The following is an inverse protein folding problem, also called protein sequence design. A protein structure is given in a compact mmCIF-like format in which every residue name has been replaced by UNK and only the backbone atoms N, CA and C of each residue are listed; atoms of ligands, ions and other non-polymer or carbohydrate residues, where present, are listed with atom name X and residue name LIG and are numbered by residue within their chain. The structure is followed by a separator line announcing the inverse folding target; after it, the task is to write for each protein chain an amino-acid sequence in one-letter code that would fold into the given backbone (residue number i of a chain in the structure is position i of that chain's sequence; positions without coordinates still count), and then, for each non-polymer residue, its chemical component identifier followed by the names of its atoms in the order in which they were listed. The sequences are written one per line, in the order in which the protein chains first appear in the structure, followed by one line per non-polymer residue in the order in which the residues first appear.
data_IF_861264428705
#
_entry.id   IF_861264428705
#
_cell.length_a   1.000
_cell.length_b   1.000
_cell.length_c   1.000
_cell.angle_alpha   90.00
_cell.angle_beta   90.00
_cell.angle_gamma   90.00
#
_symmetry.space_group_name_H-M   'P 1'
#
loop_
_entity.id
_entity.type
_entity.pdbx_description
1 polymer ?
#
# COMPACT_ATOMS: atom_id res chain seq x y z
N UNK A 1 1.31 -77.18 -7.04
CA UNK A 1 2.60 -76.74 -6.18
C UNK A 1 3.07 -75.85 -7.57
N UNK A 2 3.74 -74.78 -7.46
CA UNK A 2 4.80 -74.36 -8.40
C UNK A 2 4.33 -74.20 -10.07
N UNK A 3 4.08 -73.04 -10.01
CA UNK A 3 4.54 -72.56 -11.66
C UNK A 3 4.63 -72.83 -13.21
N UNK A 4 4.26 -72.19 -13.73
CA UNK A 4 4.91 -71.82 -14.70
C UNK A 4 4.40 -71.11 -15.78
N UNK A 5 4.78 -69.70 -16.45
CA UNK A 5 4.29 -68.41 -17.37
C UNK A 5 4.12 -69.03 -18.89
N UNK A 6 3.56 -67.70 -19.42
CA UNK A 6 2.88 -67.60 -20.59
C UNK A 6 2.91 -65.81 -20.67
N UNK A 7 3.76 -66.02 -21.79
CA UNK A 7 3.78 -64.33 -22.50
C UNK A 7 3.23 -64.27 -23.30
N UNK A 8 2.25 -63.36 -23.60
CA UNK A 8 1.65 -63.24 -25.04
C UNK A 8 1.56 -61.46 -25.20
N UNK A 9 2.42 -60.91 -26.39
CA UNK A 9 2.43 -59.66 -26.73
C UNK A 9 1.18 -58.66 -27.03
N UNK A 10 1.17 -57.36 -27.06
CA UNK A 10 0.33 -56.34 -26.66
C UNK A 10 -0.40 -56.39 -28.52
N UNK A 11 -1.78 -55.65 -28.41
CA UNK A 11 -2.04 -55.12 -29.82
C UNK A 11 -2.47 -53.55 -29.62
N UNK A 12 -2.01 -52.99 -30.50
CA UNK A 12 -1.98 -51.23 -30.48
C UNK A 12 -3.85 -51.32 -30.89
N UNK A 13 -4.15 -50.04 -30.29
CA UNK A 13 -5.42 -49.90 -30.74
C UNK A 13 -5.87 -48.04 -31.02
N UNK A 14 -5.63 -47.91 -32.31
CA UNK A 14 -6.09 -46.28 -32.97
C UNK A 14 -6.69 -45.13 -32.42
N UNK A 15 -6.62 -44.12 -33.03
CA UNK A 15 -6.69 -43.00 -32.54
C UNK A 15 -8.69 -42.95 -32.93
N UNK A 16 -9.40 -42.76 -32.04
CA UNK A 16 -10.80 -42.18 -31.96
C UNK A 16 -11.10 -40.85 -32.11
N UNK A 17 -11.54 -40.32 -33.21
CA UNK A 17 -12.18 -39.21 -33.79
C UNK A 17 -12.93 -38.46 -32.45
N UNK A 18 -12.49 -37.54 -31.67
CA UNK A 18 -12.54 -36.35 -31.23
C UNK A 18 -13.67 -35.28 -32.00
N UNK A 19 -15.70 -35.88 -31.72
CA UNK A 19 -16.37 -35.20 -32.38
C UNK A 19 -16.63 -33.29 -31.71
N UNK A 20 -16.66 -32.24 -32.45
CA UNK A 20 -16.43 -31.02 -32.29
C UNK A 20 -17.84 -30.51 -31.65
N UNK A 21 -17.62 -30.18 -30.41
CA UNK A 21 -18.62 -29.41 -29.68
C UNK A 21 -18.71 -28.13 -30.12
N UNK A 22 -19.05 -27.68 -30.97
CA UNK A 22 -19.65 -26.53 -31.85
C UNK A 22 -21.08 -25.88 -30.71
N UNK A 23 -20.86 -24.81 -29.92
CA UNK A 23 -22.23 -24.63 -29.09
C UNK A 23 -21.20 -24.26 -27.48
N UNK A 24 -20.68 -23.50 -27.66
CA UNK A 24 -20.64 -22.50 -26.22
C UNK A 24 -20.43 -21.18 -26.55
N UNK A 25 -21.17 -20.03 -25.70
CA UNK A 25 -21.70 -19.51 -26.43
C UNK A 25 -20.69 -18.08 -26.31
N UNK A 26 -21.23 -17.35 -27.94
CA UNK A 26 -21.22 -16.06 -27.58
C UNK A 26 -21.35 -15.12 -26.18
N UNK A 27 -20.66 -15.20 -25.61
CA UNK A 27 -20.76 -14.47 -24.43
C UNK A 27 -19.68 -13.50 -24.21
N UNK A 28 -19.79 -12.47 -25.57
CA UNK A 28 -18.32 -11.73 -25.49
C UNK A 28 -17.89 -11.06 -24.13
N UNK A 29 -16.81 -11.57 -23.17
CA UNK A 29 -16.59 -10.78 -22.41
C UNK A 29 -16.40 -9.24 -22.72
N UNK A 30 -17.12 -8.07 -22.46
CA UNK A 30 -16.94 -6.72 -22.67
C UNK A 30 -15.37 -6.16 -22.17
N UNK A 31 -14.76 -5.97 -23.51
CA UNK A 31 -13.46 -5.39 -23.21
C UNK A 31 -13.66 -4.58 -21.73
N UNK A 32 -12.86 -4.68 -20.77
CA UNK A 32 -12.25 -3.11 -19.77
C UNK A 32 -11.91 -1.96 -20.59
N UNK A 33 -12.07 -1.52 -21.48
CA UNK A 33 -11.25 -0.90 -22.00
C UNK A 33 -12.45 0.53 -22.22
N UNK A 34 -13.87 0.26 -21.73
CA UNK A 34 -14.77 1.65 -21.73
C UNK A 34 -15.26 1.69 -20.13
N UNK A 35 -14.71 1.47 -19.19
CA UNK A 35 -14.81 1.70 -17.93
C UNK A 35 -15.23 2.97 -17.40
N UNK A 36 -16.01 4.02 -17.68
CA UNK A 36 -16.15 5.29 -17.02
C UNK A 36 -14.61 5.58 -15.96
N UNK A 37 -13.81 6.96 -15.92
CA UNK A 37 -12.97 6.81 -14.78
C UNK A 37 -13.87 8.09 -13.95
N UNK A 38 -13.52 7.65 -12.75
CA UNK A 38 -14.11 8.61 -11.52
C UNK A 38 -12.66 8.81 -11.16
N UNK A 39 -13.29 10.00 -10.27
CA UNK A 39 -12.17 11.02 -9.80
C UNK A 39 -11.33 9.89 -8.80
N UNK A 40 -10.35 9.93 -8.31
CA UNK A 40 -9.32 8.92 -7.73
C UNK A 40 -9.43 9.24 -6.15
N UNK A 41 -9.39 7.98 -5.39
CA UNK A 41 -9.28 8.94 -4.23
C UNK A 41 -8.21 7.47 -3.48
N UNK A 42 -7.12 7.94 -2.64
CA UNK A 42 -6.71 7.21 -2.16
C UNK A 42 -6.79 6.79 -1.05
N UNK A 43 -6.78 5.49 -0.55
CA UNK A 43 -6.64 5.17 1.12
C UNK A 43 -5.15 4.21 1.09
N UNK A 44 -5.02 4.90 2.21
CA UNK A 44 -3.46 4.36 2.79
C UNK A 44 -3.15 4.04 4.18
N UNK A 45 -2.55 3.16 4.36
CA UNK A 45 -2.32 3.24 6.01
C UNK A 45 -0.76 3.88 5.67
N UNK A 46 -0.05 4.23 6.83
CA UNK A 46 1.05 4.68 7.22
C UNK A 46 2.41 4.47 8.65
N UNK A 47 3.25 4.43 7.97
CA UNK A 47 4.45 5.16 7.57
C UNK A 47 5.16 4.44 6.50
N UNK A 48 4.53 2.78 5.70
CA UNK A 48 5.21 2.54 4.80
C UNK A 48 5.73 2.90 3.43
N UNK A 49 6.96 3.20 3.17
CA UNK A 49 7.29 3.78 1.50
C UNK A 49 6.81 3.58 0.48
N UNK A 50 5.77 2.74 0.63
CA UNK A 50 5.16 2.37 -0.31
C UNK A 50 3.67 3.11 -0.50
N UNK A 51 3.34 3.59 0.38
CA UNK A 51 2.26 4.33 0.51
C UNK A 51 2.59 5.49 0.06
N UNK A 52 3.56 5.96 0.64
CA UNK A 52 4.22 7.71 -0.11
C UNK A 52 4.09 7.52 -1.54
N UNK A 53 4.79 6.59 -2.19
CA UNK A 53 4.95 6.33 -3.78
C UNK A 53 3.61 6.40 -4.28
N UNK A 54 2.54 5.48 -3.64
CA UNK A 54 1.15 5.52 -4.48
C UNK A 54 0.55 6.61 -4.17
N UNK A 55 0.48 7.71 -2.94
CA UNK A 55 -0.02 9.26 -2.87
C UNK A 55 0.91 10.25 -4.02
N UNK A 56 1.78 10.22 -3.73
CA UNK A 56 2.82 10.64 -4.78
C UNK A 56 2.49 10.21 -6.19
N UNK A 57 2.55 9.36 -6.67
CA UNK A 57 2.28 9.33 -8.02
C UNK A 57 0.77 9.45 -8.11
N UNK A 58 -0.22 8.99 -7.68
CA UNK A 58 -1.46 9.67 -7.91
C UNK A 58 -1.43 10.63 -7.76
N UNK A 59 -0.79 11.87 -7.36
CA UNK A 59 -1.09 12.82 -7.54
C UNK A 59 -0.05 13.39 -8.92
N UNK A 60 1.16 13.15 -9.24
CA UNK A 60 1.54 13.15 -10.26
C UNK A 60 0.93 12.46 -11.79
N UNK A 61 0.09 11.79 -11.41
CA UNK A 61 -0.02 11.09 -12.82
C UNK A 61 -1.65 11.07 -12.98
N UNK A 62 -2.40 11.37 -11.84
CA UNK A 62 -3.84 11.25 -12.03
C UNK A 62 -4.04 12.48 -11.45
N UNK A 63 -3.92 13.36 -10.55
CA UNK A 63 -3.96 14.78 -10.16
C UNK A 63 -4.79 14.39 -8.86
N UNK A 64 -4.74 13.30 -8.28
CA UNK A 64 -5.30 12.65 -7.26
C UNK A 64 -4.78 13.87 -5.84
N UNK A 65 -5.73 14.35 -5.28
CA UNK A 65 -5.74 15.49 -4.26
C UNK A 65 -6.58 14.98 -2.87
N UNK A 66 -6.97 13.77 -2.78
CA UNK A 66 -7.34 13.01 -1.90
C UNK A 66 -7.08 12.02 -1.11
N UNK A 67 -6.57 11.80 0.17
CA UNK A 67 -5.94 10.74 0.89
C UNK A 67 -6.88 10.71 1.45
N UNK A 68 -7.31 8.89 2.29
CA UNK A 68 -7.58 8.59 3.51
C UNK A 68 -6.47 8.17 3.73
N UNK A 69 -6.29 8.45 5.23
CA UNK A 69 -4.97 8.24 6.24
C UNK A 69 -5.95 7.28 7.49
N UNK A 70 -5.57 5.81 7.25
CA UNK A 70 -6.27 4.79 8.08
C UNK A 70 -4.65 4.37 8.93
N UNK A 71 -4.41 4.69 10.65
CA UNK A 71 -3.93 4.81 11.32
C UNK A 71 -3.85 3.22 11.50
N UNK A 72 -2.68 2.87 12.55
CA UNK A 72 -2.53 1.03 12.75
C UNK A 72 -2.33 1.40 14.33
N UNK A 73 -3.15 0.07 15.12
CA UNK A 73 -2.81 0.45 16.43
C UNK A 73 -1.25 0.17 17.05
N UNK A 74 -0.76 1.22 17.98
CA UNK A 74 0.49 1.07 18.87
C UNK A 74 0.52 1.15 20.40
N UNK A 75 1.64 1.13 20.44
CA UNK A 75 2.09 1.20 21.73
C UNK A 75 3.38 2.03 21.71
N UNK A 76 3.66 3.01 22.20
CA UNK A 76 5.17 3.55 22.27
C UNK A 76 5.65 3.18 23.55
N UNK A 77 5.37 2.80 24.53
CA UNK A 77 6.09 1.61 25.47
C UNK A 77 7.02 0.19 25.07
N UNK A 78 6.08 0.19 24.24
CA UNK A 78 7.16 -0.95 23.76
C UNK A 78 8.68 -0.78 23.15
N UNK A 79 9.92 -1.29 23.38
CA UNK A 79 10.81 -0.78 23.55
C UNK A 79 11.05 -1.96 21.92
N UNK A 80 11.94 -1.51 21.33
CA UNK A 80 12.14 -1.73 19.39
C UNK A 80 13.02 -3.09 19.20
N UNK A 81 12.44 -3.88 18.34
CA UNK A 81 13.53 -4.63 17.79
C UNK A 81 13.65 -4.63 15.97
N UNK A 82 14.80 -5.24 15.76
CA UNK A 82 15.20 -5.85 14.38
C UNK A 82 14.23 -7.11 13.63
N UNK A 83 13.92 -6.16 12.31
CA UNK A 83 12.75 -7.19 11.71
C UNK A 83 13.03 -8.15 11.86
N UNK A 84 12.17 -8.85 11.72
CA UNK A 84 12.00 -10.46 12.20
C UNK A 84 10.74 -11.52 11.15
N UNK A 85 10.66 -12.37 10.05
CA UNK A 85 9.66 -12.57 9.79
C UNK A 85 9.16 -13.70 10.36
N UNK A 86 9.77 -14.01 11.65
CA UNK A 86 9.77 -15.17 12.39
C UNK A 86 9.04 -14.88 13.55
N UNK A 87 9.13 -13.24 13.86
CA UNK A 87 8.77 -13.12 14.95
C UNK A 87 7.64 -11.39 14.39
N UNK A 88 7.71 -10.86 13.46
CA UNK A 88 6.64 -10.37 13.06
C UNK A 88 5.71 -10.03 13.59
N UNK A 89 4.88 -11.23 13.62
CA UNK A 89 3.53 -11.23 14.38
C UNK A 89 3.26 -10.88 15.31
N UNK A 90 1.83 -10.06 15.55
CA UNK A 90 1.64 -9.44 16.92
C UNK A 90 1.04 -10.51 18.09
N UNK A 91 1.68 -10.70 19.11
CA UNK A 91 1.05 -11.63 20.35
C UNK A 91 -0.34 -10.95 20.65
N UNK A 92 -1.30 -12.23 21.14
CA UNK A 92 -2.24 -11.96 21.58
C UNK A 92 -2.46 -11.38 22.71
N UNK A 93 -1.36 -11.25 23.49
CA UNK A 93 -1.26 -10.14 24.69
C UNK A 93 -0.64 -8.96 24.71
N UNK A 94 -0.47 -8.27 23.04
CA UNK A 94 -0.04 -7.01 23.20
C UNK A 94 -0.88 -5.89 23.41
N UNK A 95 -1.02 -4.98 23.89
CA UNK A 95 -2.12 -4.62 24.57
C UNK A 95 -1.48 -2.75 23.40
N UNK A 96 -2.86 -2.16 23.08
CA UNK A 96 -2.67 -1.04 22.35
C UNK A 96 -2.88 0.17 23.28
N UNK A 97 -2.63 1.09 22.51
CA UNK A 97 -2.41 2.69 23.12
C UNK A 97 -3.55 3.63 22.39
N UNK A 98 -4.40 3.68 22.94
CA UNK A 98 -5.25 4.55 21.61
C UNK A 98 -4.84 6.06 20.85
N UNK A 99 -4.60 6.50 22.58
CA UNK A 99 -3.69 8.10 22.13
C UNK A 99 -2.33 8.10 21.37
N UNK A 100 -1.73 6.35 21.41
CA UNK A 100 -0.16 6.66 20.60
C UNK A 100 -1.01 6.07 19.68
N UNK A 101 -2.18 5.42 18.75
CA UNK A 101 -2.66 4.89 17.62
C UNK A 101 -2.74 6.15 16.95
N UNK A 102 -3.42 7.53 17.79
CA UNK A 102 -3.61 8.91 17.10
C UNK A 102 -2.67 9.70 16.80
N UNK A 103 -1.63 9.64 17.76
CA UNK A 103 -0.15 10.46 17.61
C UNK A 103 0.19 10.27 16.01
N UNK A 104 0.70 8.64 16.46
CA UNK A 104 1.05 8.14 15.25
C UNK A 104 0.25 8.69 13.96
N UNK A 105 -0.81 8.26 13.56
CA UNK A 105 -1.83 8.81 12.85
C UNK A 105 -1.49 10.35 12.20
N UNK A 106 -1.39 11.13 13.33
CA UNK A 106 -1.17 12.37 12.74
C UNK A 106 0.09 13.14 12.31
N UNK A 107 1.69 11.85 13.31
CA UNK A 107 2.48 12.31 12.69
C UNK A 107 3.10 11.94 11.37
N UNK A 108 2.21 10.42 11.10
CA UNK A 108 2.27 10.19 9.77
C UNK A 108 1.66 11.36 8.69
N UNK A 109 0.93 11.67 8.75
CA UNK A 109 0.61 12.68 8.14
C UNK A 109 1.12 14.06 7.90
N UNK A 110 1.78 14.41 9.08
CA UNK A 110 2.90 15.64 8.59
C UNK A 110 4.11 14.72 7.68
N UNK A 111 4.42 14.01 8.03
CA UNK A 111 5.82 13.07 7.43
C UNK A 111 5.11 12.88 5.88
N UNK A 112 4.02 12.34 5.68
CA UNK A 112 2.91 12.13 3.84
C UNK A 112 3.09 13.47 3.21
N UNK A 113 2.99 14.64 3.86
CA UNK A 113 2.82 15.82 3.49
C UNK A 113 4.38 16.38 2.84
N UNK A 114 5.13 16.00 4.19
CA UNK A 114 6.17 16.44 3.88
C UNK A 114 7.07 15.95 2.66
N UNK A 115 6.97 14.66 2.51
CA UNK A 115 7.50 14.07 1.33
C UNK A 115 6.72 14.27 -0.24
N UNK A 116 5.05 14.54 -0.01
CA UNK A 116 4.63 14.69 -1.36
C UNK A 116 4.83 16.07 -1.65
N UNK A 117 5.14 17.15 -0.60
CA UNK A 117 5.86 18.69 -0.66
C UNK A 117 6.56 18.51 -1.63
N UNK A 118 7.57 17.60 -1.10
CA UNK A 118 9.54 17.81 -2.00
C UNK A 118 9.15 16.91 -3.45
N UNK A 119 8.10 16.78 -3.76
CA UNK A 119 7.52 16.24 -5.34
C UNK A 119 6.99 17.01 -5.88
N UNK A 120 6.43 18.82 -4.73
CA UNK A 120 5.80 19.09 -5.95
C UNK A 120 4.22 18.98 -5.73
N UNK A 121 4.03 18.13 -4.43
CA UNK A 121 2.45 17.62 -4.44
C UNK A 121 1.68 19.13 -3.25
N UNK A 122 1.57 20.00 -2.99
CA UNK A 122 1.50 20.57 -2.06
C UNK A 122 -0.43 20.65 -1.84
N UNK A 123 -1.26 20.56 -2.87
CA UNK A 123 -2.39 20.47 -2.75
C UNK A 123 -3.73 19.13 -1.95
N UNK A 124 -2.60 18.17 -1.39
CA UNK A 124 -2.83 17.10 -0.92
C UNK A 124 -3.97 17.69 0.60
N UNK A 125 -5.68 17.22 0.18
CA UNK A 125 -6.44 16.83 1.48
C UNK A 125 -6.00 15.56 1.81
N UNK A 126 -5.81 15.53 3.22
CA UNK A 126 -5.54 14.54 4.19
C UNK A 126 -6.82 14.46 4.60
N UNK A 127 -7.97 13.28 4.95
CA UNK A 127 -8.98 12.82 5.57
C UNK A 127 -8.31 11.50 6.53
N UNK A 128 -9.04 11.94 7.85
CA UNK A 128 -8.64 10.92 9.09
C UNK A 128 -9.56 10.02 8.24
N UNK A 129 -8.90 8.72 8.36
CA UNK A 129 -9.62 7.00 8.13
C UNK A 129 -9.57 6.82 9.61
N UNK A 130 -9.41 6.98 10.92
CA UNK A 130 -9.73 6.19 11.34
C UNK A 130 -8.27 5.25 12.21
N UNK A 131 -8.88 4.71 12.65
CA UNK A 131 -7.57 3.55 13.40
C UNK A 131 -8.12 1.99 13.09
N UNK A 132 -7.28 1.39 12.44
CA UNK A 132 -7.69 -0.10 11.69
C UNK A 132 -7.74 -0.68 13.74
N UNK A 133 -8.54 -1.68 13.35
CA UNK A 133 -9.13 -2.60 14.89
C UNK A 133 -8.11 -3.71 15.20
N UNK A 134 -6.95 -3.92 14.30
CA UNK A 134 -5.77 -4.80 14.69
C UNK A 134 -4.82 -4.44 13.80
N UNK A 135 -3.27 -4.81 14.24
CA UNK A 135 -2.29 -4.68 13.72
C UNK A 135 -1.78 -6.28 14.06
N UNK A 136 -1.90 -6.81 12.64
CA UNK A 136 -1.33 -8.06 12.50
C UNK A 136 0.35 -7.58 12.70
N UNK A 137 1.15 -6.82 12.58
CA UNK A 137 2.44 -6.81 12.94
C UNK A 137 2.64 -6.30 14.55
N UNK A 138 3.69 -7.03 15.58
CA UNK A 138 3.80 -6.52 16.84
C UNK A 138 4.32 -5.27 16.66
N UNK A 139 3.66 -4.52 17.84
CA UNK A 139 4.46 -2.87 18.04
C UNK A 139 5.98 -3.13 18.00
N UNK A 140 6.83 -3.56 18.85
CA UNK A 140 7.92 -3.41 18.41
C UNK A 140 8.59 -3.69 17.12
N UNK A 141 7.79 -4.04 16.01
CA UNK A 141 8.26 -4.46 14.63
C UNK A 141 8.12 -2.76 13.79
N UNK A 142 7.17 -1.58 14.14
CA UNK A 142 6.43 -0.90 13.54
C UNK A 142 6.48 0.37 14.29
N UNK A 143 6.74 0.50 15.86
CA UNK A 143 6.86 2.15 16.60
C UNK A 143 8.29 2.38 16.39
N UNK A 144 9.14 1.95 15.11
CA UNK A 144 10.15 2.83 14.82
C UNK A 144 10.14 3.60 13.41
N UNK A 145 8.83 3.50 12.55
CA UNK A 145 8.79 3.25 11.45
C UNK A 145 7.96 5.16 10.90
N UNK A 146 7.28 5.26 12.33
CA UNK A 146 7.51 7.26 11.89
C UNK A 146 8.26 7.71 12.62
N UNK A 147 9.95 7.38 12.91
CA UNK A 147 10.75 8.08 12.77
C UNK A 147 11.64 8.45 11.64
N UNK A 148 11.09 7.86 10.15
CA UNK A 148 11.54 7.99 8.72
C UNK A 148 11.54 8.83 8.57
N UNK A 149 10.85 9.95 8.82
CA UNK A 149 10.88 11.43 7.88
C UNK A 149 10.89 13.12 9.40
N UNK A 150 12.17 12.12 10.24
CA UNK A 150 12.43 12.87 11.63
C UNK A 150 13.77 12.88 10.84
N UNK A 151 13.93 13.71 9.74
CA UNK A 151 15.35 14.45 9.34
C UNK A 151 15.84 15.49 10.01
N UNK A 152 15.47 15.89 11.18
CA UNK A 152 15.82 17.10 12.32
C UNK A 152 16.23 16.14 13.27
N UNK A 153 15.71 14.66 13.21
CA UNK A 153 16.78 14.21 14.52
C UNK A 153 17.90 13.88 14.66
N UNK A 154 18.79 14.19 13.21
CA UNK A 154 19.94 13.84 12.99
C UNK A 154 20.63 14.13 11.49
N UNK A 155 21.63 13.21 11.30
CA UNK A 155 22.32 13.39 10.08
C UNK A 155 20.93 12.67 8.68
N UNK A 156 21.07 13.31 7.88
CA UNK A 156 20.10 13.02 6.65
C UNK A 156 20.45 13.03 5.38
N UNK A 157 20.08 11.85 4.68
CA UNK A 157 20.13 11.94 3.03
C UNK A 157 18.46 12.28 2.30
N UNK A 158 18.26 13.58 2.06
CA UNK A 158 17.52 13.89 0.87
C UNK A 158 16.39 14.38 1.81
N UNK A 159 16.89 14.82 2.92
CA UNK A 159 15.26 14.84 3.91
C UNK A 159 14.73 13.38 4.66
N UNK A 160 15.53 12.34 4.46
CA UNK A 160 15.33 10.96 5.02
C UNK A 160 16.97 11.30 5.99
N UNK A 161 16.22 10.26 7.34
CA UNK A 161 17.31 10.01 8.24
C UNK A 161 18.48 8.95 7.44
N UNK A 162 19.89 9.35 7.96
CA UNK A 162 20.60 7.97 7.40
C UNK A 162 20.68 6.78 8.44
N UNK A 163 20.93 5.79 7.87
CA UNK A 163 21.05 4.60 9.21
C UNK A 163 21.29 4.55 10.12
N UNK A 164 22.47 5.08 10.50
CA UNK A 164 23.40 5.44 11.41
C UNK A 164 22.42 6.24 12.26
N UNK A 165 22.02 7.19 12.03
CA UNK A 165 21.28 8.80 12.55
C UNK A 165 20.17 8.07 13.32
N UNK A 166 19.85 7.06 12.32
CA UNK A 166 18.49 6.29 12.36
C UNK A 166 18.32 5.30 13.63
N UNK A 167 19.33 4.40 13.81
CA UNK A 167 19.74 3.16 14.94
C UNK A 167 20.45 4.00 15.96
N UNK A 168 21.04 5.61 16.05
CA UNK A 168 21.52 6.27 17.11
C UNK A 168 20.18 6.55 18.24
N UNK A 169 19.21 7.63 17.32
CA UNK A 169 17.92 7.65 18.04
C UNK A 169 17.15 6.43 18.11
N UNK A 170 16.86 5.75 17.54
CA UNK A 170 16.24 4.05 18.36
C UNK A 170 16.73 4.20 19.68
N UNK A 171 18.07 3.60 19.56
CA UNK A 171 19.13 3.49 20.56
C UNK A 171 18.91 4.65 21.92
N UNK A 172 18.96 5.83 21.85
CA UNK A 172 18.81 6.78 22.74
C UNK A 172 17.65 6.51 23.37
N UNK A 173 16.42 6.33 22.74
CA UNK A 173 14.82 6.21 23.19
C UNK A 173 14.60 4.70 23.56
N UNK A 174 15.04 3.64 23.32
CA UNK A 174 15.61 2.09 23.97
C UNK A 174 16.41 2.17 25.27
N UNK A 175 17.24 3.50 25.46
CA UNK A 175 17.78 3.71 26.67
C UNK A 175 17.05 4.57 27.85
N UNK A 176 15.84 5.20 27.45
CA UNK A 176 14.95 5.82 28.22
C UNK A 176 14.43 4.68 29.71
N UNK A 177 14.13 4.99 30.63
CA UNK A 177 13.80 4.57 31.59
C UNK A 177 12.06 4.48 31.54
N UNK A 178 11.85 5.67 30.34
CA UNK A 178 10.01 5.77 30.11
C UNK A 178 10.45 5.93 28.65
N UNK A 179 10.74 4.77 27.65
CA UNK A 179 10.42 4.98 25.73
C UNK A 179 9.35 5.68 25.95
N UNK A 180 8.11 6.04 26.11
CA UNK A 180 6.69 6.33 25.38
C UNK A 180 6.11 7.35 25.62
N UNK A 181 6.77 8.68 27.10
CA UNK A 181 6.59 9.93 26.82
C UNK A 181 8.13 10.44 25.89
N UNK A 182 9.05 9.63 25.70
CA UNK A 182 10.20 10.61 25.43
C UNK A 182 9.56 10.45 23.51
N UNK A 183 8.96 9.57 23.18
CA UNK A 183 8.79 8.98 21.78
C UNK A 183 7.72 9.88 21.56
N UNK A 184 6.82 9.65 22.07
CA UNK A 184 5.39 10.99 21.99
C UNK A 184 5.95 12.19 21.73
N UNK A 185 6.62 12.77 23.25
CA UNK A 185 6.78 14.05 22.82
C UNK A 185 7.84 14.49 21.26
N UNK A 186 8.89 13.45 21.28
CA UNK A 186 9.43 13.13 19.68
C UNK A 186 8.25 13.44 18.42
N UNK A 187 7.54 12.76 18.45
CA UNK A 187 6.20 12.98 17.38
C UNK A 187 5.26 14.06 17.70
N UNK A 188 4.82 14.34 18.64
CA UNK A 188 4.30 15.73 19.26
C UNK A 188 4.66 16.95 18.80
N UNK A 189 5.90 16.78 18.66
CA UNK A 189 6.54 18.42 17.49
C UNK A 189 6.67 18.32 16.44
N UNK A 190 5.87 17.62 15.22
CA UNK A 190 5.63 17.56 14.27
C UNK A 190 4.27 16.87 13.82
N UNK A 191 3.29 16.85 14.25
CA UNK A 191 1.69 16.60 13.70
C UNK A 191 0.96 17.16 12.89
N UNK A 192 0.00 16.51 12.19
CA UNK A 192 -0.99 17.68 11.07
C UNK A 192 -2.09 17.23 11.88
N UNK A 193 -3.38 18.25 11.58
CA UNK A 193 -4.40 18.15 11.46
C UNK A 193 -4.86 17.22 10.44
N UNK A 194 -6.18 16.35 10.26
CA UNK A 194 -6.43 15.80 9.39
C UNK A 194 -8.11 16.49 9.23
N UNK A 195 -8.28 16.08 8.24
CA UNK A 195 -9.97 16.81 8.21
C UNK A 195 -10.75 15.67 8.10
N UNK A 196 -12.25 16.13 8.81
CA UNK A 196 -12.86 14.87 9.08
C UNK A 196 -13.46 14.13 7.98
N UNK A 197 -13.38 12.75 7.85
CA UNK A 197 -14.27 11.98 6.53
C UNK A 197 -15.47 12.40 6.20
N UNK A 198 -16.50 13.15 6.75
CA UNK A 198 -17.35 13.50 6.70
C UNK A 198 -17.19 14.42 5.34
N UNK A 199 -16.39 15.15 5.82
CA UNK A 199 -16.35 16.10 5.06
C UNK A 199 -15.44 15.94 3.39
N UNK A 200 -15.37 14.49 2.98
CA UNK A 200 -14.99 13.85 1.64
C UNK A 200 -16.14 13.77 0.62
N UNK A 201 -17.20 13.41 1.79
CA UNK A 201 -18.69 13.28 0.92
C UNK A 201 -18.95 13.94 0.52
N UNK A 202 -18.93 15.02 1.03
CA UNK A 202 -19.51 16.89 0.69
C UNK A 202 -18.56 16.84 -0.49
N UNK A 203 -17.67 16.84 -0.25
CA UNK A 203 -16.79 17.93 -1.63
C UNK A 203 -16.40 16.63 -2.98
N UNK A 204 -17.25 15.69 -3.16
CA UNK A 204 -17.47 14.96 -3.79
C UNK A 204 -18.64 15.32 -5.66
N UNK A 205 -18.50 15.39 -6.36
CA UNK A 205 -19.40 16.38 -7.22
C UNK A 205 -19.75 15.09 -8.20
N UNK A 206 -18.60 13.98 -8.60
CA UNK A 206 -18.76 13.06 -9.06
C UNK A 206 -18.82 11.28 -8.51
N UNK A 207 -18.66 10.64 -9.72
CA UNK A 207 -18.52 9.35 -9.93
C UNK A 207 -16.57 8.77 -8.96
N UNK A 208 -16.39 7.90 -8.21
CA UNK A 208 -14.63 8.01 -7.77
C UNK A 208 -14.89 6.92 -7.73
N UNK A 209 -13.25 6.60 -7.86
CA UNK A 209 -12.15 5.55 -7.90
C UNK A 209 -11.69 5.24 -6.16
N UNK A 210 -11.51 4.40 -6.42
CA UNK A 210 -10.67 3.94 -5.01
C UNK A 210 -9.58 3.02 -5.09
N UNK A 211 -8.51 4.17 -4.92
CA UNK A 211 -7.21 3.16 -5.01
C UNK A 211 -6.29 2.97 -3.48
N UNK A 212 -6.66 1.52 -2.94
CA UNK A 212 -7.01 1.08 -1.74
C UNK A 212 -5.44 0.35 -1.52
N UNK A 213 -4.16 0.89 -1.14
CA UNK A 213 -3.21 0.41 -0.71
C UNK A 213 -2.95 -0.26 1.05
N UNK A 214 -4.19 0.51 2.06
CA UNK A 214 -4.03 0.58 3.53
C UNK A 214 -5.02 -0.73 3.79
N UNK A 215 -5.79 -0.64 4.84
CA UNK A 215 -6.65 -1.52 5.60
C UNK A 215 -7.95 -1.07 5.00
N UNK A 216 -9.24 -1.84 4.98
CA UNK A 216 -10.38 -1.08 4.62
C UNK A 216 -11.34 -0.68 5.81
N UNK A 217 -11.00 -0.19 6.76
CA UNK A 217 -11.67 0.55 7.67
C UNK A 217 -12.40 1.83 6.94
N UNK A 218 -11.40 2.72 7.03
CA UNK A 218 -12.38 4.38 6.23
C UNK A 218 -13.02 3.84 4.76
N UNK A 219 -12.85 2.96 4.04
CA UNK A 219 -13.23 2.70 2.78
C UNK A 219 -14.62 1.93 3.18
N UNK A 220 -15.41 1.07 4.20
CA UNK A 220 -15.92 0.86 4.83
C UNK A 220 -16.86 1.37 5.64
N UNK A 221 -16.24 2.26 6.52
CA UNK A 221 -17.01 3.34 6.44
C UNK A 221 -17.47 4.41 6.27
N UNK A 222 -17.52 5.00 4.65
CA UNK A 222 -17.89 5.58 3.64
C UNK A 222 -18.37 5.11 2.82
N UNK A 223 -18.50 3.70 2.89
CA UNK A 223 -19.58 3.38 2.01
C UNK A 223 -20.89 2.35 2.53
N UNK A 224 -20.48 2.76 4.08
CA UNK A 224 -21.90 2.75 4.70
C UNK A 224 -22.89 3.79 4.81
N UNK A 225 -22.37 5.01 4.21
CA UNK A 225 -23.31 6.14 3.59
C UNK A 225 -23.72 5.84 1.98
N UNK A 226 -24.92 5.62 1.70
CA UNK A 226 -25.40 5.95 1.00
C UNK A 226 -24.86 6.74 -0.57
N UNK A 227 -24.76 7.91 0.41
CA UNK A 227 -24.68 9.08 -0.88
C UNK A 227 -23.18 8.87 -1.23
N UNK A 228 -21.76 8.10 -0.57
CA UNK A 228 -20.69 7.93 -1.04
C UNK A 228 -20.76 6.28 -1.68
N UNK A 229 -21.81 5.41 -1.20
CA UNK A 229 -21.38 4.25 -1.43
C UNK A 229 -22.20 4.47 -3.45
N UNK A 230 -22.68 5.62 -3.74
CA UNK A 230 -23.77 5.39 -5.31
C UNK A 230 -22.95 6.24 -5.77
N UNK A 231 -21.74 6.54 -5.28
CA UNK A 231 -20.52 7.37 -5.76
C UNK A 231 -19.49 6.48 -6.34
N UNK A 232 -19.56 5.45 -5.99
CA UNK A 232 -18.13 4.24 -6.03
C UNK A 232 -18.07 3.85 -7.72
N UNK A 233 -17.49 3.92 -8.52
CA UNK A 233 -17.30 3.11 -9.75
C UNK A 233 -16.48 1.98 -9.66
N UNK A 234 -15.38 1.94 -9.29
CA UNK A 234 -13.93 0.92 -8.99
C UNK A 234 -13.37 1.43 -7.30
N UNK A 235 -13.57 0.00 -6.61
CA UNK A 235 -12.41 -0.20 -5.86
C UNK A 235 -10.85 -1.18 -6.28
N UNK A 236 -10.36 -0.53 -6.19
CA UNK A 236 -8.80 -1.27 -6.62
C UNK A 236 -8.12 -1.67 -5.66
N UNK A 237 -7.99 -2.85 -5.21
CA UNK A 237 -6.72 -2.92 -3.66
C UNK A 237 -5.67 -4.01 -3.28
N UNK A 238 -4.87 -3.57 -3.35
CA UNK A 238 -3.70 -4.32 -2.40
C UNK A 238 -4.56 -4.84 -1.60
N UNK A 239 -5.24 -6.62 -1.93
CA UNK A 239 -5.64 -7.28 -0.95
C UNK A 239 -5.19 -8.81 -1.29
N UNK A 240 -5.67 -9.20 -0.25
CA UNK A 240 -5.77 -10.74 -0.62
C UNK A 240 -4.52 -11.72 -1.04
N UNK A 241 -4.74 -13.16 -1.20
CA UNK A 241 -3.34 -13.73 -1.52
C UNK A 241 -3.82 -14.96 -2.31
N UNK A 242 -3.31 -15.75 -2.92
CA UNK A 242 -4.24 -16.69 -3.59
C UNK A 242 -3.90 -18.11 -2.76
N UNK A 243 -2.63 -18.24 -2.57
CA UNK A 243 -2.09 -18.77 -1.38
C UNK A 243 -1.39 -18.51 0.10
N UNK A 244 -2.25 -19.10 0.63
CA UNK A 244 -1.76 -17.88 2.17
C UNK A 244 -0.59 -18.68 2.48
N UNK A 245 0.24 -19.62 2.28
CA UNK A 245 1.72 -20.11 2.46
C UNK A 245 2.93 -18.73 2.21
N UNK A 246 2.20 -17.95 1.05
CA UNK A 246 2.92 -16.84 0.80
C UNK A 246 2.74 -15.60 1.60
N UNK A 247 1.92 -15.51 2.70
CA UNK A 247 1.61 -14.66 3.54
C UNK A 247 2.65 -14.87 4.42
N UNK A 248 2.55 -13.37 5.66
CA UNK A 248 3.34 -13.38 6.86
C UNK A 248 2.29 -13.51 8.10
N UNK A 249 1.57 -13.58 7.54
CA UNK A 249 -0.03 -13.65 8.54
C UNK A 249 -1.44 -14.44 8.16
N UNK A 250 -1.41 -15.25 8.55
CA UNK A 250 -3.15 -16.02 8.12
C UNK A 250 -3.64 -15.02 7.14
N UNK A 251 -3.58 -14.09 7.25
CA UNK A 251 -4.57 -12.88 6.01
C UNK A 251 -3.53 -11.99 5.64
N UNK A 252 -3.84 -11.63 4.42
CA UNK A 252 -2.59 -10.28 3.74
C UNK A 252 -2.84 -8.91 4.66
N UNK A 253 -1.90 -8.20 5.00
CA UNK A 253 -2.28 -7.59 6.32
C UNK A 253 -3.48 -7.01 6.42
N UNK A 254 -4.09 -5.70 5.04
CA UNK A 254 -4.67 -5.17 5.04
C UNK A 254 -6.02 -5.79 4.81
N UNK A 255 -6.36 -6.75 4.94
CA UNK A 255 -7.49 -7.47 5.77
C UNK A 255 -7.47 -7.88 6.72
N UNK A 256 -6.06 -8.77 7.41
CA UNK A 256 -5.85 -8.94 8.73
C UNK A 256 -6.05 -7.80 9.65
N UNK A 257 -5.73 -6.46 9.11
CA UNK A 257 -6.12 -5.69 10.17
C UNK A 257 -7.25 -4.92 10.36
N UNK A 258 -8.21 -4.90 9.50
CA UNK A 258 -9.88 -4.87 9.96
C UNK A 258 -11.14 -6.19 8.99
N UNK A 259 -10.37 -6.99 9.65
CA UNK A 259 -11.59 -8.56 8.88
C UNK A 259 -13.17 -7.92 8.85
N UNK A 260 -13.45 -6.80 9.69
CA UNK A 260 -15.05 -6.95 9.07
C UNK A 260 -15.23 -6.29 7.98
N UNK A 261 -14.34 -5.09 8.23
CA UNK A 261 -14.66 -4.05 7.10
C UNK A 261 -13.90 -4.89 5.69
N UNK A 262 -12.88 -5.62 5.49
CA UNK A 262 -12.63 -6.25 4.33
C UNK A 262 -14.00 -7.22 4.07
N UNK A 263 -14.82 -8.33 4.73
CA UNK A 263 -15.39 -8.53 4.71
C UNK A 263 -17.14 -7.91 3.75
N UNK A 264 -17.01 -6.74 4.58
CA UNK A 264 -18.12 -6.35 3.92
C UNK A 264 -17.72 -5.30 2.53
N UNK A 265 -16.85 -4.82 2.18
CA UNK A 265 -16.10 -4.32 1.05
C UNK A 265 -15.94 -5.57 0.08
N UNK A 266 -15.70 -6.87 0.69
CA UNK A 266 -14.66 -7.61 -0.94
C UNK A 266 -15.41 -8.43 -0.64
N UNK A 267 -16.73 -8.95 0.14
CA UNK A 267 -17.02 -10.29 0.91
C UNK A 267 -18.39 -10.97 -0.49
N UNK A 268 -18.59 -12.23 -0.42
CA UNK A 268 -19.21 -12.59 -1.58
C UNK A 268 -20.87 -11.32 -1.21
N UNK A 269 -20.97 -11.37 -0.29
CA UNK A 269 -22.83 -10.67 -0.06
C UNK A 269 -22.68 -9.48 0.32
N UNK A 270 -21.10 -8.69 -0.13
CA UNK A 270 -21.50 -6.93 0.17
C UNK A 270 -22.35 -6.62 -0.80
N UNK A 271 -22.89 -5.85 -0.56
CA UNK A 271 -24.28 -4.50 -1.32
C UNK A 271 -23.57 -3.64 -2.10
N UNK A 272 -21.75 -3.85 -2.25
CA UNK A 272 -20.98 -3.03 -3.69
C UNK A 272 -21.93 -3.71 -4.79
N UNK A 273 -22.15 -2.78 -5.48
CA UNK A 273 -22.62 -2.89 -6.98
C UNK A 273 -21.53 -2.33 -8.16
N UNK A 274 -20.24 -1.92 -7.38
CA UNK A 274 -18.90 -1.45 -7.83
C UNK A 274 -18.35 -2.79 -8.58
N UNK A 275 -16.99 -2.21 -9.37
CA UNK A 275 -16.38 -3.09 -9.75
C UNK A 275 -14.93 -3.38 -8.67
N UNK A 276 -14.95 -4.20 -8.12
CA UNK A 276 -13.69 -4.74 -7.24
C UNK A 276 -12.49 -5.28 -8.26
N UNK A 277 -11.49 -5.02 -8.45
CA UNK A 277 -9.79 -5.44 -8.30
C UNK A 277 -8.65 -5.58 -7.62
N UNK A 278 -8.60 -6.49 -7.37
CA UNK A 278 -7.72 -7.05 -6.09
C UNK A 278 -6.77 -7.34 -7.19
N UNK A 279 -5.25 -6.76 -6.09
CA UNK A 279 -4.10 -6.91 -6.42
C UNK A 279 -3.37 -8.14 -5.59
N UNK A 280 -2.94 -9.19 -5.98
CA UNK A 280 -2.51 -10.38 -4.58
C UNK A 280 -1.24 -10.24 -4.05
N UNK A 281 -0.99 -10.20 -2.65
CA UNK A 281 0.09 -10.21 -2.48
C UNK A 281 1.26 -11.48 -3.79
N UNK A 282 1.11 -12.10 -4.10
CA UNK A 282 1.66 -13.76 -5.34
C UNK A 282 1.93 -12.84 -5.84
N UNK A 283 0.96 -12.17 -6.78
CA UNK A 283 0.99 -11.37 -7.91
C UNK A 283 2.14 -9.87 -7.63
N UNK A 284 1.81 -9.06 -6.87
CA UNK A 284 2.84 -7.83 -6.16
C UNK A 284 4.39 -8.59 -6.23
N UNK A 285 4.21 -9.45 -5.56
CA UNK A 285 5.97 -10.05 -4.94
C UNK A 285 6.09 -10.53 -6.62
N UNK A 286 5.62 -11.44 -7.68
CA UNK A 286 6.13 -11.64 -8.55
C UNK A 286 6.61 -10.57 -9.66
N UNK A 287 6.01 -9.39 -9.62
CA UNK A 287 6.30 -8.28 -11.00
C UNK A 287 6.87 -7.22 -10.34
N UNK A 288 6.34 -7.10 -9.09
CA UNK A 288 6.51 -5.19 -8.55
C UNK A 288 7.79 -5.48 -7.60
N UNK A 289 8.41 -6.35 -6.99
CA UNK A 289 9.91 -6.69 -6.94
C UNK A 289 10.95 -6.16 -8.02
N UNK A 290 11.60 -5.28 -7.27
CA UNK A 290 12.66 -4.63 -7.87
C UNK A 290 13.99 -4.32 -6.78
N UNK A 291 15.00 -4.31 -7.69
CA UNK A 291 16.31 -4.22 -7.16
C UNK A 291 16.48 -2.78 -6.92
N UNK A 292 17.21 -2.54 -5.75
CA UNK A 292 17.71 -1.20 -4.50
C UNK A 292 18.23 -0.65 -5.87
N UNK A 293 18.83 -1.01 -6.78
CA UNK A 293 20.19 -0.41 -7.99
C UNK A 293 18.46 0.19 -9.15
N UNK A 294 17.63 -0.58 -9.27
CA UNK A 294 16.34 -0.09 -10.39
C UNK A 294 15.84 1.02 -9.40
N UNK A 295 15.64 0.87 -8.03
CA UNK A 295 15.12 1.88 -7.24
C UNK A 295 15.45 3.62 -7.38
N UNK A 296 17.01 3.17 -7.43
CA UNK A 296 18.11 4.52 -7.31
C UNK A 296 17.91 4.72 -8.61
N UNK A 297 17.62 4.29 -9.41
CA UNK A 297 17.86 4.67 -11.17
C UNK A 297 16.56 5.49 -11.55
N UNK A 298 15.59 4.93 -10.94
CA UNK A 298 13.94 5.44 -11.36
C UNK A 298 12.81 6.20 -10.68
N UNK A 299 13.63 6.10 -9.31
CA UNK A 299 12.96 7.10 -8.22
C UNK A 299 13.66 8.40 -8.30
N UNK A 300 12.53 9.18 -7.42
CA UNK A 300 13.41 10.19 -6.97
C UNK A 300 14.50 10.46 -6.12
N UNK A 301 15.36 11.45 -5.60
CA UNK A 301 16.05 10.97 -5.11
C UNK A 301 15.78 10.78 -3.53
N UNK A 302 14.67 11.29 -3.05
CA UNK A 302 14.11 11.56 -1.90
C UNK A 302 13.21 10.11 -1.29
N UNK A 303 12.56 9.73 -2.39
CA UNK A 303 12.00 8.17 -2.36
C UNK A 303 12.98 7.18 -2.78
N UNK A 304 13.98 7.17 -3.06
CA UNK A 304 15.36 6.12 -3.14
C UNK A 304 15.97 6.32 -2.04
N UNK A 305 16.34 7.50 -1.17
CA UNK A 305 16.78 7.17 0.03
C UNK A 305 15.57 6.80 1.00
N UNK A 306 14.10 7.06 1.08
CA UNK A 306 13.57 5.96 1.94
C UNK A 306 14.02 4.71 1.71
N UNK A 307 13.56 4.22 0.56
CA UNK A 307 13.62 2.90 0.20
C UNK A 307 15.07 2.37 0.98
N UNK A 308 16.16 2.98 0.84
CA UNK A 308 17.52 2.79 1.20
C UNK A 308 17.36 2.16 2.71
N UNK A 309 16.99 3.30 3.59
CA UNK A 309 16.40 3.58 5.23
C UNK A 309 15.80 1.74 5.05
N UNK A 310 14.55 1.58 4.48
CA UNK A 310 13.92 0.49 4.67
C UNK A 310 14.58 -0.76 4.22
N UNK A 311 15.17 -0.78 3.30
CA UNK A 311 16.12 -1.82 3.30
C UNK A 311 17.32 -2.09 4.09
N UNK A 312 17.72 -0.90 4.62
CA UNK A 312 18.38 -1.12 5.61
C UNK A 312 18.03 -1.76 7.11
N UNK A 313 16.63 -1.62 7.21
CA UNK A 313 16.20 -1.95 8.30
C UNK A 313 15.48 -3.58 8.54
N UNK A 314 14.96 -3.86 7.00
CA UNK A 314 14.37 -4.79 6.95
C UNK A 314 15.35 -6.25 6.33
N UNK A 315 16.78 -6.14 6.87
CA UNK A 315 17.95 -6.94 6.36
C UNK A 315 18.69 -6.93 5.46
N UNK A 316 18.56 -5.80 4.51
CA UNK A 316 20.17 -5.42 3.20
C UNK A 316 19.46 -6.51 2.21
N UNK A 317 18.26 -6.59 1.58
CA UNK A 317 18.07 -7.97 1.28
C UNK A 317 18.63 -7.16 -0.59
N UNK A 318 18.78 -5.79 -0.58
CA UNK A 318 18.87 -5.56 -2.01
C UNK A 318 17.62 -5.47 -3.11
N UNK A 319 16.87 -5.48 -2.34
CA UNK A 319 15.58 -5.63 -3.00
C UNK A 319 14.39 -5.50 -2.54
N UNK A 320 13.55 -4.62 -3.01
CA UNK A 320 11.63 -4.23 -2.69
C UNK A 320 11.11 -4.49 -3.29
N UNK A 321 9.71 -5.09 -2.90
CA UNK A 321 8.61 -5.03 -3.64
C UNK A 321 7.59 -4.14 -3.07
N UNK A 322 7.44 -3.18 -4.24
CA UNK A 322 6.58 -2.41 -3.99
C UNK A 322 4.70 -2.24 -4.19
N UNK A 323 4.47 -2.86 -2.71
CA UNK A 323 2.99 -3.41 -2.90
C UNK A 323 1.84 -2.50 -3.54
N UNK A 324 1.80 -1.16 -2.60
CA UNK A 324 0.58 -0.41 -2.56
C UNK A 324 0.26 0.64 -3.79
N UNK A 325 1.82 0.66 -4.44
CA UNK A 325 1.20 1.21 -6.04
C UNK A 325 0.47 0.42 -6.65
N UNK A 326 0.29 -0.82 -6.80
CA UNK A 326 -0.63 -1.65 -8.04
C UNK A 326 -1.82 -1.90 -8.03
N UNK A 327 -2.59 -1.03 -7.32
CA UNK A 327 -4.41 -0.36 -7.54
C UNK A 327 -4.05 0.77 -8.92
N UNK A 328 -2.98 1.66 -8.62
CA UNK A 328 -2.46 3.05 -9.27
C UNK A 328 -1.89 2.21 -10.77
N UNK A 329 -1.11 1.29 -10.76
CA UNK A 329 -0.56 0.47 -11.70
C UNK A 329 -1.74 0.32 -12.61
N UNK A 330 -2.36 -0.49 -11.80
CA UNK A 330 -3.88 -0.85 -12.71
C UNK A 330 -4.87 -0.27 -13.44
N UNK A 331 -4.90 0.93 -12.86
CA UNK A 331 -5.46 2.22 -13.13
C UNK A 331 -5.05 3.37 -14.06
N UNK A 332 -3.36 2.75 -14.20
CA UNK A 332 -2.62 3.42 -15.76
C UNK A 332 -2.40 2.31 -16.76
N UNK A 333 -2.54 1.43 -16.32
CA UNK A 333 -2.03 0.32 -17.53
C UNK A 333 -3.18 0.70 -18.10
N UNK A 334 -4.59 0.95 -19.56
CA UNK A 334 -4.77 0.11 -20.43
C UNK A 334 -4.74 -1.15 -20.62
N UNK A 335 -5.41 -1.78 -19.76
CA UNK A 335 -5.77 -3.52 -19.41
C UNK A 335 -4.72 -4.28 -20.47
N UNK A 336 -3.79 -3.80 -21.79
CA UNK A 336 -3.09 -4.86 -21.87
C UNK A 336 -1.68 -4.99 -21.24
N UNK A 337 -1.20 -4.81 -20.22
CA UNK A 337 -0.13 -5.29 -19.36
C UNK A 337 -0.45 -5.81 -17.79
N UNK A 338 -1.72 -5.76 -17.28
CA UNK A 338 -2.04 -7.07 -16.18
C UNK A 338 -2.87 -7.76 -16.72
N UNK A 339 -2.31 -9.10 -16.85
CA UNK A 339 -3.12 -9.38 -18.22
C UNK A 339 -3.75 -10.68 -17.69
N UNK A 340 -3.96 -10.77 -16.81
CA UNK A 340 -4.86 -12.07 -16.10
C UNK A 340 -5.56 -11.38 -15.07
N UNK A 341 -6.58 -10.77 -15.09
CA UNK A 341 -7.58 -10.45 -14.26
C UNK A 341 -8.59 -11.97 -14.02
N UNK A 342 -9.22 -13.08 -13.05
CA UNK A 342 -9.96 -14.05 -13.27
C UNK A 342 -11.27 -13.22 -12.01
N UNK A 343 -12.52 -13.68 -12.25
CA UNK A 343 -13.47 -13.46 -11.69
C UNK A 343 -12.75 -14.08 -10.61
N UNK A 344 -13.22 -13.59 -8.79
CA UNK A 344 -13.19 -14.14 -7.64
C UNK A 344 -13.93 -14.27 -7.09
N UNK A 345 -14.39 -14.61 -6.31
CA UNK A 345 -15.29 -14.74 -5.01
C UNK A 345 -14.52 -14.59 -3.59
N UNK A 346 -14.73 -14.13 -2.97
CA UNK A 346 -13.93 -13.98 -1.58
C UNK A 346 -15.04 -14.21 -0.30
N UNK A 347 -14.41 -15.31 0.54
CA UNK A 347 -15.12 -15.82 1.42
C UNK A 347 -14.19 -16.04 2.78
N UNK A 348 -14.91 -15.66 3.72
CA UNK A 348 -14.45 -15.56 5.29
C UNK A 348 -15.02 -17.30 5.90
N UNK A 349 -13.48 -18.19 5.81
CA UNK A 349 -13.78 -19.51 6.80
C UNK A 349 -12.41 -18.97 7.93
N UNK A 350 -13.26 -19.50 8.83
CA UNK A 350 -12.30 -19.89 10.40
C UNK A 350 -11.34 -18.65 10.55
N UNK A 351 -11.84 -17.27 10.17
CA UNK A 351 -10.69 -15.85 10.91
C UNK A 351 -10.24 -15.84 9.26
N UNK A 352 -9.79 -16.71 8.50
CA UNK A 352 -9.41 -16.39 7.15
C UNK A 352 -9.58 -16.11 6.02
N UNK A 353 -9.49 -14.95 5.52
CA UNK A 353 -9.86 -14.47 3.72
C UNK A 353 -9.43 -15.48 2.48
N UNK A 354 -10.65 -16.15 2.46
CA UNK A 354 -9.93 -16.79 1.04
C UNK A 354 -10.74 -16.41 -0.34
N UNK A 355 -9.79 -16.38 -1.08
CA UNK A 355 -10.05 -16.07 -2.80
C UNK A 355 -10.18 -17.61 -3.64
N UNK A 356 -11.18 -17.24 -4.38
CA UNK A 356 -11.74 -18.69 -5.17
C UNK A 356 -11.92 -18.28 -6.58
N UNK A 357 -11.66 -18.78 -7.41
CA UNK A 357 -11.63 -18.41 -8.81
C UNK A 357 -13.16 -18.72 -9.00
N UNK A 358 -14.06 -17.95 -9.50
CA UNK A 358 -15.48 -17.81 -9.44
C UNK A 358 -15.87 -18.10 -11.04
N UNK A 359 -16.94 -18.55 -11.43
CA UNK A 359 -17.75 -19.04 -12.66
C UNK A 359 -18.80 -17.34 -12.92
N UNK A 360 -19.04 -16.91 -11.60
CA UNK A 360 -19.81 -16.06 -11.47
C UNK A 360 -19.56 -14.31 -11.94
N UNK A 361 -19.94 -13.53 -11.96
CA UNK A 361 -20.32 -12.04 -12.40
C UNK A 361 -19.87 -11.49 -10.94
N UNK A 362 -19.18 -11.84 -10.23
CA UNK A 362 -19.48 -11.41 -8.65
C UNK A 362 -18.96 -10.28 -8.58
N UNK A 363 -18.78 -9.15 -9.37
CA UNK A 363 -18.02 -7.93 -9.41
C UNK A 363 -16.92 -7.93 -8.87
N UNK A 364 -16.07 -8.86 -8.14
CA UNK A 364 -14.90 -9.06 -8.14
C UNK A 364 -14.41 -9.74 -8.90
N UNK A 365 -12.84 -9.44 -9.22
CA UNK A 365 -11.70 -9.12 -9.97
C UNK A 365 -10.72 -9.70 -9.61
N UNK A 366 -9.70 -10.68 -9.97
CA UNK A 366 -8.18 -10.76 -8.78
C UNK A 366 -7.15 -11.25 -10.03
N UNK A 367 -5.65 -10.59 -9.72
CA UNK A 367 -4.51 -11.32 -10.52
C UNK A 367 -4.17 -12.72 -10.41
N UNK A 368 -4.47 -13.25 -11.22
CA UNK A 368 -3.82 -14.74 -10.85
C UNK A 368 -2.12 -15.09 -11.28
N UNK A 369 -1.82 -14.40 -12.04
CA UNK A 369 0.04 -14.80 -12.12
C UNK A 369 0.67 -13.50 -13.06
N UNK A 370 1.85 -13.58 -12.73
CA UNK A 370 2.49 -12.52 -13.70
C UNK A 370 2.69 -12.53 -15.23
N UNK A 371 2.36 -11.34 -15.69
CA UNK A 371 3.19 -11.60 -17.40
C UNK A 371 3.80 -10.23 -17.45
N UNK A 372 4.82 -10.59 -18.21
CA UNK A 372 6.47 -10.16 -18.16
C UNK A 372 6.27 -8.63 -18.42
N UNK A 373 5.29 -8.12 -18.61
CA UNK A 373 5.06 -6.31 -18.86
C UNK A 373 5.46 -5.47 -17.63
N UNK A 374 4.95 -6.09 -16.56
CA UNK A 374 3.90 -5.15 -15.23
C UNK A 374 5.47 -4.64 -14.41
N UNK A 375 6.46 -5.03 -14.36
CA UNK A 375 7.79 -4.42 -13.45
C UNK A 375 8.41 -3.13 -14.53
N UNK A 376 8.31 -3.37 -16.08
CA UNK A 376 8.55 -2.15 -17.17
C UNK A 376 7.50 -0.73 -16.58
N UNK A 377 6.34 -1.01 -16.31
CA UNK A 377 5.33 -0.23 -16.22
C UNK A 377 5.59 0.60 -14.71
N UNK A 378 6.07 -0.13 -13.98
CA UNK A 378 6.27 0.00 -12.37
C UNK A 378 7.78 0.87 -12.33
N UNK A 379 8.46 1.13 -13.24
CA UNK A 379 9.89 1.80 -13.39
C UNK A 379 9.83 2.83 -14.22
N UNK A 380 8.51 2.83 -15.68
CA UNK A 380 8.05 3.77 -15.94
C UNK A 380 7.46 4.55 -14.98
N UNK A 381 6.28 4.34 -14.52
CA UNK A 381 5.50 5.26 -13.62
C UNK A 381 6.89 5.82 -12.73
N UNK A 382 8.10 5.08 -11.85
CA UNK A 382 8.59 5.98 -11.02
C UNK A 382 9.58 7.13 -11.91
N UNK A 383 9.92 6.62 -12.82
CA UNK A 383 10.86 7.85 -13.83
C UNK A 383 9.86 9.09 -13.96
N UNK A 384 8.68 8.36 -14.35
CA UNK A 384 7.71 9.45 -14.35
C UNK A 384 7.30 10.51 -13.84
N UNK A 385 7.28 10.07 -12.52
CA UNK A 385 6.99 10.45 -11.18
C UNK A 385 8.37 11.65 -11.01
N UNK A 386 8.94 11.03 -11.02
CA UNK A 386 10.57 11.63 -10.41
C UNK A 386 10.96 12.87 -11.91
N UNK A 387 10.40 13.00 -13.21
CA UNK A 387 10.75 13.22 -13.63
C UNK A 387 9.89 15.00 -13.90
N UNK A 388 8.26 14.57 -13.16
CA UNK A 388 7.17 15.26 -13.13
C UNK A 388 7.78 15.92 -11.68
N UNK A 389 7.92 15.52 -10.78
CA UNK A 389 8.65 16.44 -9.36
C UNK A 389 9.52 17.38 -10.01
N UNK A 390 10.50 16.77 -10.65
CA UNK A 390 11.93 17.52 -10.79
C UNK A 390 11.15 19.05 -11.76
N UNK A 391 10.37 18.84 -12.47
CA UNK A 391 10.24 19.87 -13.75
C UNK A 391 8.89 21.02 -12.44
N UNK A 392 8.02 20.46 -12.03
CA UNK A 392 7.56 21.34 -11.10
C UNK A 392 8.35 21.99 -10.29
N UNK A 393 9.72 21.57 -9.45
CA UNK A 393 10.60 22.21 -8.60
C UNK A 393 11.15 23.23 -9.37
N UNK A 394 10.79 23.37 -10.65
CA UNK A 394 11.91 24.28 -11.22
C UNK A 394 11.18 24.95 -11.70
N UNK A 395 9.84 24.86 -12.18
CA UNK A 395 8.33 25.94 -12.09
C UNK A 395 8.01 26.92 -10.84
N UNK A 396 8.49 25.81 -9.86
CA UNK A 396 7.91 26.84 -8.83
C UNK A 396 8.80 27.55 -8.21
N UNK A 397 10.08 27.62 -8.34
CA UNK A 397 11.22 28.37 -8.29
C UNK A 397 11.00 30.06 -8.97
N UNK A 398 10.08 29.93 -10.10
CA UNK A 398 10.29 31.65 -10.85
C UNK A 398 9.12 32.28 -9.78
N UNK A 399 9.01 32.07 -9.17
CA UNK A 399 7.53 32.31 -8.09
C UNK A 399 8.00 32.86 -6.66
N UNK A 400 8.68 32.29 -6.29
CA UNK A 400 9.27 32.31 -4.47
C UNK A 400 10.14 33.32 -4.89
N UNK A 401 9.35 34.67 -3.74
CA UNK A 401 10.36 36.43 -3.58
C UNK A 401 11.43 35.69 -2.63
N UNK A 402 12.05 36.73 -2.23
CA UNK A 402 13.31 36.64 -1.77
C UNK A 402 13.81 36.08 -0.31
N UNK A 403 14.87 34.60 -0.49
CA UNK A 403 14.86 34.40 0.21
C UNK A 403 15.50 34.81 1.75
N UNK A 404 14.97 34.37 2.70
CA UNK A 404 15.20 34.50 4.18
C UNK A 404 16.78 35.09 4.54
N UNK A 405 17.16 36.36 4.76
CA UNK A 405 18.63 36.77 4.95
C UNK A 405 18.74 36.41 6.09
N UNK A 406 19.56 35.70 6.04
CA UNK A 406 20.48 34.89 7.35
C UNK A 406 20.52 36.37 8.45
N UNK A 407 19.95 36.10 9.49
CA UNK A 407 20.41 36.86 11.22
C UNK A 407 21.70 36.84 11.00
N UNK A 408 22.20 38.09 10.57
CA UNK A 408 23.61 38.52 10.88
C UNK A 408 23.83 38.45 12.35
N UNK A 409 24.32 37.34 12.68
CA UNK A 409 25.04 37.51 14.63
C UNK A 409 26.32 38.79 14.61
N UNK A 410 25.26 39.66 15.44
CA UNK A 410 26.24 40.69 15.96
C UNK A 410 26.80 40.27 17.23
N UNK A 411 28.28 40.00 16.73
CA UNK A 411 29.40 40.11 17.93
C UNK A 411 29.53 41.37 18.70
N UNK A 412 29.28 41.54 20.13
CA UNK A 412 29.70 42.38 20.78
C UNK A 412 31.30 42.94 20.74
N UNK A 413 31.86 44.48 20.27
CA UNK A 413 33.22 44.74 20.15
C UNK A 413 33.12 45.06 21.81
N UNK A 414 34.46 45.29 22.23
CA UNK A 414 35.13 45.50 23.20
C UNK A 414 34.67 46.57 24.05
#
# INVERSE_FOLDING_TARGET
MSAKAHNMSVPSRKSGKRGGIKGLAKGGARRHRDLPRGEPIVFVDCPDPDNFVLVVAANLLRGCTRVVLTGRPANFGVASRPFSVRTCARAADEVDVASDSVLALRATAAHLRSVAASQGCSDLKIYDGGVAPDAPVAHAEHVHEFLFGRSDLGESDQGVLTIEAYRKVVADLDAEADRGPALRALLEARVDDLLPLSSLVEDLDGKVECLVGGPFTALAELCDDDAFRDKVLNVRAMACAWDSRNNLFANQFNVGADLQAATFVLGKDSELTCTRTLYTTDFCKAVLTISMEEVAAAASPRLAALYRLWDALTGNRGSVTIFDVAPLLGALADDGHMSLLVPAECSLEDGVFRLEESIGRCGVWATARAAGSVRAALLDMLRRCAATAAKRAREGDDGAGPSPKAARSNSPAT
#
